data_IF_778630276811
#
_entry.id   IF_778630276811
#
_cell.length_a   1.000
_cell.length_b   1.000
_cell.length_c   1.000
_cell.angle_alpha   90.00
_cell.angle_beta   90.00
_cell.angle_gamma   90.00
#
_symmetry.space_group_name_H-M   'P 1'
#
loop_
_entity.id
_entity.type
_entity.pdbx_description
1 polymer ?
#
# COMPACT_ATOMS: atom_id res chain seq x y z
N UNK A 1 4.98 -13.71 -2.93
CA UNK A 1 6.31 -13.58 -3.35
C UNK A 1 7.03 -12.07 -2.26
N UNK A 2 7.76 -12.13 -1.15
CA UNK A 2 7.82 -10.41 -0.58
C UNK A 2 8.61 -9.53 -1.22
N UNK A 3 8.19 -8.58 -1.35
CA UNK A 3 9.09 -6.73 -2.28
C UNK A 3 9.02 -6.10 -0.95
N UNK A 4 10.14 -5.06 -1.28
CA UNK A 4 9.97 -3.87 -1.00
C UNK A 4 10.31 -2.99 -1.57
N UNK A 5 9.25 -2.16 -1.17
CA UNK A 5 8.57 -1.08 -1.75
C UNK A 5 8.84 0.49 -1.47
N UNK A 6 9.36 1.34 -2.02
CA UNK A 6 9.70 3.19 -1.41
C UNK A 6 8.96 3.51 -2.44
N UNK A 7 8.03 4.37 -1.45
CA UNK A 7 7.02 5.36 -2.01
C UNK A 7 6.56 6.23 -1.22
N UNK A 8 5.16 6.49 -1.46
CA UNK A 8 4.43 7.59 -0.55
C UNK A 8 2.90 7.39 -0.69
N UNK A 9 2.53 7.57 0.76
CA UNK A 9 1.49 7.14 1.22
C UNK A 9 0.40 7.62 0.64
N UNK A 10 -0.67 6.92 -0.04
CA UNK A 10 -2.28 7.94 -0.72
C UNK A 10 -3.39 7.38 -0.18
N UNK A 11 -4.45 8.27 -0.04
CA UNK A 11 -5.62 8.10 0.18
C UNK A 11 -6.51 6.88 -1.22
N UNK A 12 -7.24 6.82 -1.58
CA UNK A 12 -7.54 6.58 -2.80
C UNK A 12 -8.64 5.44 -2.82
N UNK A 13 -9.56 5.46 -4.11
CA UNK A 13 -10.71 4.81 -3.84
C UNK A 13 -11.88 5.61 -3.45
N UNK A 14 -13.04 5.00 -3.20
CA UNK A 14 -14.26 5.05 -2.93
C UNK A 14 -14.88 4.76 -1.60
N UNK A 15 -16.04 5.47 -1.43
CA UNK A 15 -16.33 5.69 0.19
C UNK A 15 -15.47 6.03 1.73
N UNK A 16 -15.32 5.11 2.48
CA UNK A 16 -14.04 5.73 3.22
C UNK A 16 -12.68 5.69 2.78
N UNK A 17 -12.30 4.95 1.74
CA UNK A 17 -11.74 5.76 1.26
C UNK A 17 -10.59 4.13 1.55
N UNK A 18 -9.12 3.80 0.80
CA UNK A 18 -8.41 2.83 0.39
C UNK A 18 -7.05 3.25 0.88
N UNK A 19 -6.56 2.96 1.39
CA UNK A 19 -4.81 2.81 1.71
C UNK A 19 -4.25 2.59 0.76
N UNK A 20 -3.28 3.61 -0.55
CA UNK A 20 -2.67 2.73 -1.23
C UNK A 20 -0.57 3.42 -1.04
N UNK A 21 0.25 2.56 -1.56
CA UNK A 21 1.21 3.17 -2.01
C UNK A 21 1.64 3.29 -2.89
N UNK A 22 1.89 4.75 -3.57
CA UNK A 22 2.17 5.16 -4.61
C UNK A 22 3.87 4.89 -4.79
N UNK A 23 4.31 3.39 -5.36
CA UNK A 23 5.93 3.24 -5.52
C UNK A 23 6.47 4.46 -6.55
N UNK A 24 7.89 4.16 -6.11
CA UNK A 24 8.73 5.08 -6.70
C UNK A 24 9.08 4.24 -8.70
N UNK A 25 8.77 2.83 -8.37
CA UNK A 25 9.00 2.17 -9.62
C UNK A 25 7.58 2.12 -10.66
N UNK A 26 6.84 2.88 -9.92
CA UNK A 26 5.15 3.45 -11.39
C UNK A 26 4.62 2.81 -10.79
N UNK A 27 4.52 1.93 -10.07
CA UNK A 27 3.05 0.53 -9.74
C UNK A 27 2.54 1.29 -8.32
N UNK A 28 1.37 1.29 -8.05
CA UNK A 28 0.36 1.36 -7.03
C UNK A 28 0.03 0.36 -6.48
N UNK A 29 -0.08 0.20 -4.96
CA UNK A 29 -0.20 -0.52 -4.71
C UNK A 29 -1.21 -0.24 -3.36
N UNK A 30 -2.43 -1.39 -3.62
CA UNK A 30 -3.50 -1.56 -2.62
C UNK A 30 -3.01 -2.06 -1.13
N UNK A 31 -2.97 -1.42 -0.28
CA UNK A 31 -2.56 -2.00 0.93
C UNK A 31 -3.29 -2.47 1.72
N UNK A 32 -2.98 -3.80 2.57
CA UNK A 32 -3.76 -4.59 3.32
C UNK A 32 -2.92 -4.93 4.89
N UNK A 33 -3.80 -4.86 5.75
CA UNK A 33 -3.12 -4.73 6.69
C UNK A 33 -2.14 -3.63 7.33
N UNK A 34 -2.66 -2.53 6.80
CA UNK A 34 -1.59 -1.55 7.10
C UNK A 34 -2.23 -0.96 8.27
N UNK A 35 -1.07 -1.25 8.87
CA UNK A 35 -1.23 -0.37 10.90
C UNK A 35 -1.65 1.42 10.81
N UNK A 36 -2.11 1.77 11.62
CA UNK A 36 -2.66 3.09 11.76
C UNK A 36 -1.60 4.43 11.47
N UNK A 37 -0.41 3.78 11.61
CA UNK A 37 0.69 4.79 11.40
C UNK A 37 1.21 5.03 10.28
N UNK A 38 0.48 3.87 9.31
CA UNK A 38 0.77 4.13 7.85
C UNK A 38 -0.43 5.00 6.84
N UNK A 39 -1.39 4.91 7.94
CA UNK A 39 -2.41 5.71 7.40
C UNK A 39 -2.48 7.30 7.61
N UNK A 40 -1.04 7.91 6.65
CA UNK A 40 -1.15 9.14 7.02
C UNK A 40 -1.26 9.41 5.73
N UNK A 41 -1.87 10.09 5.13
CA UNK A 41 -1.69 10.58 3.42
C UNK A 41 -0.25 11.52 3.37
N UNK A 42 0.62 11.44 1.83
CA UNK A 42 1.76 11.94 1.93
C UNK A 42 2.86 11.37 2.74
N UNK A 43 2.94 9.92 3.51
CA UNK A 43 3.67 9.80 3.94
C UNK A 43 4.89 9.07 3.37
N UNK A 44 6.14 9.15 3.46
CA UNK A 44 7.10 8.54 2.54
C UNK A 44 7.15 7.63 3.51
N UNK A 45 8.01 6.53 3.15
CA UNK A 45 8.01 4.95 3.61
C UNK A 45 8.55 4.22 2.72
N UNK A 46 9.45 3.01 3.57
CA UNK A 46 9.56 1.68 3.00
C UNK A 46 8.57 0.90 3.27
N UNK A 47 7.91 0.12 2.38
CA UNK A 47 7.21 -1.19 3.06
C UNK A 47 7.58 -2.43 2.25
N UNK A 48 7.56 -3.17 3.26
CA UNK A 48 7.96 -5.09 3.13
C UNK A 48 6.52 -5.28 3.43
N UNK A 49 6.62 -6.48 1.81
CA UNK A 49 5.20 -7.23 2.04
C UNK A 49 5.03 -8.13 0.60
N UNK A 50 4.13 -8.84 1.23
CA UNK A 50 3.72 -9.96 0.49
C UNK A 50 2.27 -9.27 -0.63
N UNK A 51 3.10 -9.57 -1.77
CA UNK A 51 2.11 -9.40 -3.07
C UNK A 51 1.00 -10.45 -3.10
N UNK A 52 -0.44 -10.20 -3.35
CA UNK A 52 -0.95 -11.16 -2.99
C UNK A 52 -2.22 -10.90 -4.32
N UNK A 53 -2.23 -11.99 -5.60
CA UNK A 53 -2.79 -11.84 -6.40
C UNK A 53 -4.13 -12.60 -6.26
N UNK A 54 -4.06 -13.24 -5.30
CA UNK A 54 -5.28 -13.76 -4.94
C UNK A 54 -6.68 -13.28 -4.35
N UNK A 55 -6.30 -11.66 -3.95
CA UNK A 55 -7.09 -11.21 -3.34
C UNK A 55 -7.58 -10.27 -3.93
N UNK A 56 -8.78 -10.00 -4.32
CA UNK A 56 -9.51 -8.63 -5.04
C UNK A 56 -10.65 -8.23 -3.84
N UNK A 57 -10.66 -6.75 -4.78
CA UNK A 57 -10.65 -5.40 -4.17
C UNK A 57 -11.81 -5.02 -5.08
N UNK A 58 -12.55 -4.01 -4.26
CA UNK A 58 -13.52 -2.95 -4.56
C UNK A 58 -13.13 -1.95 -5.36
N UNK A 59 -11.99 -1.37 -4.36
CA UNK A 59 -11.18 -0.30 -5.00
C UNK A 59 -10.47 -0.54 -6.18
N UNK A 60 -9.91 -1.85 -6.82
CA UNK A 60 -9.09 -2.28 -7.99
C UNK A 60 -8.31 -0.94 -8.42
N UNK A 61 -7.37 -0.25 -6.93
CA UNK A 61 -5.97 0.35 -7.37
C UNK A 61 -4.86 0.20 -7.59
N UNK A 62 -4.79 -1.39 -7.45
CA UNK A 62 -3.57 -2.34 -8.28
C UNK A 62 -3.09 -3.66 -7.54
N UNK A 63 -2.17 -4.06 -7.33
CA UNK A 63 -1.86 -5.48 -6.77
C UNK A 63 -2.23 -4.67 -5.47
N UNK A 64 -2.86 -6.30 -4.70
CA UNK A 64 -2.58 -5.97 -3.06
C UNK A 64 -1.64 -6.66 -2.34
N UNK A 65 -0.85 -5.36 -1.68
CA UNK A 65 0.23 -5.84 -0.57
C UNK A 65 -0.13 -5.51 0.53
N UNK A 66 0.36 -6.92 0.98
CA UNK A 66 0.11 -7.26 2.59
C UNK A 66 1.05 -7.17 3.24
N UNK A 67 0.86 -5.74 4.36
CA UNK A 67 2.07 -5.06 4.80
C UNK A 67 2.86 -6.07 5.72
N UNK A 68 4.14 -6.54 5.64
CA UNK A 68 4.79 -7.29 6.88
C UNK A 68 5.33 -6.57 7.70
N UNK A 69 6.13 -5.32 6.85
CA UNK A 69 6.75 -4.00 8.41
C UNK A 69 6.84 -3.18 7.22
N UNK A 70 7.36 -2.12 7.93
CA UNK A 70 7.42 -0.62 7.33
C UNK A 70 8.31 -0.10 7.90
N UNK A 71 9.08 1.00 7.39
CA UNK A 71 10.04 2.29 8.00
C UNK A 71 9.52 3.52 7.23
N UNK A 72 9.01 4.56 7.98
CA UNK A 72 9.10 5.65 7.65
C UNK A 72 10.42 6.91 7.52
N UNK A 73 11.08 7.19 6.36
CA UNK A 73 11.71 7.76 5.92
C UNK A 73 11.65 9.41 6.70
#
# INVERSE_FOLDING_TARGET
>A
MSITVKGVIERQGFGPGTWALVGEDGETYELKDASSELKKEGLKVHVKGLVRKDIMTFAMIGPVLEVQSFEVL
#
